data_IF_685834138508
#
_entry.id   IF_685834138508
#
_cell.length_a   1.000
_cell.length_b   1.000
_cell.length_c   1.000
_cell.angle_alpha   90.00
_cell.angle_beta   90.00
_cell.angle_gamma   90.00
#
_symmetry.space_group_name_H-M   'P 1'
#
loop_
_entity.id
_entity.type
_entity.pdbx_description
1 polymer ?
#
# COMPACT_ATOMS: atom_id res chain seq x y z
N UNK A 1 -16.65 4.27 -5.87
CA UNK A 1 -17.02 5.59 -4.89
C UNK A 1 -18.53 5.88 -5.63
N UNK A 2 -19.34 5.93 -6.48
CA UNK A 2 -20.43 6.13 -7.13
C UNK A 2 -21.76 5.29 -6.56
N UNK A 3 -21.66 4.29 -6.71
CA UNK A 3 -22.63 3.14 -6.15
C UNK A 3 -22.92 3.43 -4.70
N UNK A 4 -21.55 3.75 -4.07
CA UNK A 4 -22.01 3.98 -2.36
C UNK A 4 -22.74 5.28 -2.07
N UNK A 5 -22.26 6.78 -3.18
CA UNK A 5 -23.08 7.70 -2.76
C UNK A 5 -24.63 7.24 -3.21
N UNK A 6 -25.10 7.03 -4.19
CA UNK A 6 -26.53 6.40 -4.80
C UNK A 6 -27.34 5.49 -3.24
N UNK A 7 -26.43 4.74 -2.76
CA UNK A 7 -27.09 3.83 -1.76
C UNK A 7 -27.19 5.07 -0.55
N UNK A 8 -26.22 5.93 -0.25
CA UNK A 8 -26.44 6.98 0.53
C UNK A 8 -27.74 7.71 0.68
N UNK A 9 -27.78 8.40 -0.84
CA UNK A 9 -28.69 9.56 -1.49
C UNK A 9 -30.23 8.59 -1.43
N UNK A 10 -30.38 7.29 -1.58
CA UNK A 10 -31.51 6.55 -1.82
C UNK A 10 -32.15 6.32 -0.66
N UNK A 11 -30.95 5.88 0.57
CA UNK A 11 -31.32 6.05 1.77
C UNK A 11 -31.84 6.98 2.61
N UNK A 12 -31.10 8.54 2.36
CA UNK A 12 -31.45 9.31 3.10
C UNK A 12 -32.97 10.08 2.41
N UNK A 13 -33.33 9.61 0.98
CA UNK A 13 -34.51 9.85 0.96
C UNK A 13 -35.95 9.01 1.32
N UNK A 14 -35.14 7.70 1.50
CA UNK A 14 -36.35 7.02 2.34
C UNK A 14 -36.86 7.39 3.33
N UNK A 15 -35.59 7.81 4.49
CA UNK A 15 -35.70 8.31 5.51
C UNK A 15 -36.43 9.23 5.86
N UNK A 16 -36.88 10.42 4.69
CA UNK A 16 -37.94 11.41 4.59
C UNK A 16 -39.23 10.93 4.05
N UNK A 17 -39.08 9.84 3.43
CA UNK A 17 -40.40 9.26 3.62
C UNK A 17 -41.41 8.99 4.75
N UNK A 18 -40.52 7.63 5.22
CA UNK A 18 -40.82 7.53 6.97
C UNK A 18 -41.39 8.63 8.05
N UNK A 19 -40.75 9.54 8.07
CA UNK A 19 -40.65 10.58 8.67
C UNK A 19 -42.04 11.48 8.82
N UNK A 20 -42.60 11.69 7.29
CA UNK A 20 -43.96 11.96 7.43
C UNK A 20 -44.71 11.14 7.33
N UNK A 21 -44.98 9.93 6.93
CA UNK A 21 -45.70 8.97 7.43
C UNK A 21 -45.93 8.94 9.08
N UNK A 22 -45.15 9.26 9.62
CA UNK A 22 -45.22 8.69 11.26
C UNK A 22 -45.47 9.93 11.90
N UNK A 23 -46.06 10.88 11.82
CA UNK A 23 -47.05 12.32 12.09
C UNK A 23 -48.52 11.84 12.24
N UNK A 24 -49.10 10.40 11.45
CA UNK A 24 -49.84 10.35 11.99
C UNK A 24 -49.84 8.46 12.57
N UNK A 25 -50.71 8.41 14.06
CA UNK A 25 -50.73 7.26 14.49
C UNK A 25 -49.62 6.94 15.62
N UNK A 26 -49.94 7.01 16.76
CA UNK A 26 -49.91 6.37 18.08
C UNK A 26 -48.77 5.45 18.42
N UNK A 27 -47.61 5.97 18.66
CA UNK A 27 -46.79 5.58 20.12
C UNK A 27 -45.50 5.98 20.43
N UNK A 28 -45.38 8.03 20.67
CA UNK A 28 -44.59 8.25 20.56
C UNK A 28 -43.39 8.13 20.75
N UNK A 29 -43.06 7.72 22.13
CA UNK A 29 -42.15 6.63 23.24
C UNK A 29 -41.67 5.37 22.09
N UNK A 30 -42.45 4.55 21.44
CA UNK A 30 -41.51 3.76 21.09
C UNK A 30 -41.04 4.19 19.86
N UNK A 31 -41.61 5.19 19.00
CA UNK A 31 -40.61 5.35 17.54
C UNK A 31 -39.47 6.54 18.15
N UNK A 32 -38.97 7.06 19.36
CA UNK A 32 -38.53 7.85 19.76
C UNK A 32 -37.13 6.69 20.08
N UNK A 33 -37.82 5.81 20.95
CA UNK A 33 -36.85 4.00 21.34
C UNK A 33 -35.74 4.39 20.08
N UNK A 34 -37.07 3.75 19.10
CA UNK A 34 -36.24 3.10 17.11
C UNK A 34 -35.63 4.32 16.60
N UNK A 35 -35.71 5.47 17.28
CA UNK A 35 -34.65 6.41 16.21
C UNK A 35 -33.90 6.59 17.06
N UNK A 36 -33.58 6.65 18.17
CA UNK A 36 -32.33 6.32 19.19
C UNK A 36 -31.39 5.09 19.15
N UNK A 37 -31.87 4.08 18.68
CA UNK A 37 -31.46 3.31 18.47
C UNK A 37 -31.06 2.77 17.32
N UNK A 38 -31.75 3.42 15.93
CA UNK A 38 -31.19 3.50 15.28
C UNK A 38 -30.09 4.15 15.00
N UNK A 39 -29.49 5.82 15.39
CA UNK A 39 -29.00 6.34 15.76
C UNK A 39 -27.27 5.95 16.59
N UNK A 40 -28.13 5.32 17.22
CA UNK A 40 -26.68 4.29 17.66
C UNK A 40 -26.41 3.44 16.92
N UNK A 41 -27.06 2.55 16.47
CA UNK A 41 -26.75 2.02 15.56
C UNK A 41 -25.82 2.33 14.18
N UNK A 42 -26.25 3.38 14.03
CA UNK A 42 -25.65 4.46 13.06
C UNK A 42 -23.71 5.11 13.30
N UNK A 43 -24.02 5.16 14.63
CA UNK A 43 -22.34 5.63 15.14
C UNK A 43 -21.57 4.50 15.50
N UNK A 44 -21.92 3.54 15.42
CA UNK A 44 -21.39 2.19 15.76
C UNK A 44 -20.66 1.77 14.71
N UNK A 45 -21.80 1.88 13.61
CA UNK A 45 -21.24 1.74 11.98
C UNK A 45 -20.15 2.53 11.43
N UNK A 46 -20.24 3.66 11.89
CA UNK A 46 -19.34 4.90 11.25
C UNK A 46 -17.70 4.76 12.12
N UNK A 47 -17.87 4.53 13.55
CA UNK A 47 -16.86 3.73 13.99
C UNK A 47 -16.16 2.58 13.66
N UNK A 48 -16.89 1.51 13.56
CA UNK A 48 -16.05 0.33 12.89
C UNK A 48 -15.53 0.48 11.61
N UNK A 49 -16.17 1.23 10.85
CA UNK A 49 -15.65 1.65 9.50
C UNK A 49 -14.79 2.63 9.70
N UNK A 50 -14.44 3.29 10.56
CA UNK A 50 -12.68 4.35 10.96
C UNK A 50 -12.25 2.89 11.09
N UNK A 51 -12.36 2.20 11.85
CA UNK A 51 -11.36 1.42 12.51
C UNK A 51 -11.04 -0.02 11.41
N UNK A 52 -11.60 0.29 10.43
CA UNK A 52 -11.45 -0.87 9.58
C UNK A 52 -10.15 -0.18 8.41
N UNK A 53 -10.38 1.46 8.13
CA UNK A 53 -9.62 2.11 7.11
C UNK A 53 -8.24 2.29 7.99
N UNK A 54 -8.15 2.70 9.31
CA UNK A 54 -6.83 2.68 9.96
C UNK A 54 -6.00 0.95 10.04
N UNK A 55 -7.02 0.24 10.04
CA UNK A 55 -6.44 -1.43 9.86
C UNK A 55 -5.78 -1.57 8.61
N UNK A 56 -6.51 -1.14 7.76
CA UNK A 56 -6.49 -1.25 5.72
C UNK A 56 -4.92 -0.49 5.85
N UNK A 57 -4.70 1.03 6.33
CA UNK A 57 -3.41 1.30 5.97
C UNK A 57 -2.43 0.73 7.23
N UNK A 58 -2.08 0.02 7.95
CA UNK A 58 -1.67 -0.23 8.72
C UNK A 58 -1.22 -1.48 8.35
N UNK A 59 -2.16 -2.27 7.65
CA UNK A 59 -1.65 -3.69 6.87
C UNK A 59 -0.86 -3.11 5.20
N UNK A 60 -1.66 -2.36 4.80
CA UNK A 60 -0.42 -1.97 3.80
C UNK A 60 0.93 -1.36 4.08
N UNK A 61 1.32 -0.50 5.06
CA UNK A 61 2.65 -0.01 5.33
C UNK A 61 3.53 -1.45 5.80
N UNK A 62 2.81 -2.46 6.61
CA UNK A 62 3.40 -3.47 6.67
C UNK A 62 3.78 -4.14 5.46
N UNK A 63 3.23 -4.51 4.87
CA UNK A 63 3.30 -4.96 3.27
C UNK A 63 4.15 -4.49 2.61
N UNK A 64 4.29 -3.38 2.42
CA UNK A 64 5.44 -2.67 2.34
C UNK A 64 6.74 -2.77 2.52
N UNK A 65 6.48 -2.64 3.62
CA UNK A 65 7.67 -3.13 4.59
C UNK A 65 8.31 -4.52 4.37
N UNK A 66 7.10 -5.39 4.38
CA UNK A 66 7.78 -6.77 4.03
C UNK A 66 8.56 -6.92 2.61
N UNK A 67 7.81 -6.47 1.77
CA UNK A 67 8.29 -6.64 0.35
C UNK A 67 9.45 -5.87 0.38
N UNK A 68 9.68 -4.91 0.98
CA UNK A 68 10.88 -4.03 1.14
C UNK A 68 12.55 -4.96 1.88
N UNK A 69 11.95 -5.55 2.82
CA UNK A 69 13.14 -6.38 3.29
C UNK A 69 13.34 -7.40 2.37
N UNK A 70 12.03 -8.06 2.11
CA UNK A 70 12.40 -9.61 0.26
C UNK A 70 12.76 -8.78 -0.49
N UNK A 71 12.93 -7.79 -1.38
CA UNK A 71 13.74 -7.09 -2.37
C UNK A 71 15.19 -6.47 -1.00
N UNK A 72 15.35 -6.84 -0.01
CA UNK A 72 16.99 -7.20 0.26
C UNK A 72 17.47 -8.20 0.30
N UNK A 73 16.20 -9.10 0.70
CA UNK A 73 17.14 -10.36 0.61
C UNK A 73 17.29 -10.89 -0.69
N UNK A 74 16.40 -10.11 -1.68
CA UNK A 74 16.88 -10.32 -3.28
C UNK A 74 17.76 -9.49 -4.03
N UNK A 75 17.98 -8.55 -3.43
CA UNK A 75 18.82 -7.57 -3.71
C UNK A 75 19.93 -6.93 -2.80
N UNK A 76 20.82 -8.10 -2.03
CA UNK A 76 21.41 -8.08 -1.14
C UNK A 76 22.29 -7.47 -1.35
N UNK A 77 22.95 -6.90 -2.09
CA UNK A 77 24.31 -6.59 -3.14
C UNK A 77 24.35 -5.00 -2.83
N UNK A 78 22.79 -4.46 -3.03
CA UNK A 78 22.35 -2.86 -3.47
C UNK A 78 23.12 -2.00 -2.50
N UNK A 79 23.00 -2.26 -0.85
CA UNK A 79 23.72 -1.40 0.00
C UNK A 79 25.25 -2.04 0.80
N UNK A 80 25.57 -2.94 0.44
CA UNK A 80 26.66 -3.40 0.81
C UNK A 80 28.38 -2.66 0.11
N UNK A 81 28.92 -2.36 0.52
CA UNK A 81 30.31 -1.64 -0.25
C UNK A 81 30.47 -2.88 -0.75
N UNK A 82 31.22 -2.53 -2.00
CA UNK A 82 32.17 -3.38 -2.83
C UNK A 82 33.06 -3.83 -2.22
N UNK A 83 33.35 -5.21 -1.90
CA UNK A 83 34.52 -5.58 -1.56
C UNK A 83 35.77 -5.81 -2.64
N UNK A 84 37.20 -5.85 -2.28
CA UNK A 84 37.99 -6.08 -3.57
C UNK A 84 37.90 -7.44 -4.01
N UNK A 85 37.20 -8.31 -3.57
CA UNK A 85 36.63 -9.66 -4.78
C UNK A 85 36.06 -9.22 -5.16
N UNK A 86 34.66 -8.23 -5.22
CA UNK A 86 33.65 -8.36 -5.95
C UNK A 86 34.43 -7.23 -7.39
N UNK A 87 35.03 -6.50 -7.03
CA UNK A 87 35.73 -5.30 -7.55
C UNK A 87 36.81 -6.57 -8.91
N UNK A 88 37.27 -7.33 -8.16
CA UNK A 88 38.35 -8.38 -9.38
C UNK A 88 37.63 -9.08 -9.88
N UNK A 89 36.51 -9.82 -9.44
CA UNK A 89 35.25 -10.27 -10.63
C UNK A 89 34.90 -9.52 -11.59
N UNK A 90 34.54 -8.11 -11.12
CA UNK A 90 33.58 -7.64 -12.05
C UNK A 90 35.04 -7.51 -13.47
N UNK A 91 35.79 -6.85 -12.74
CA UNK A 91 36.75 -6.74 -13.88
C UNK A 91 36.76 -8.06 -14.48
N UNK A 92 37.20 -8.91 -14.19
CA UNK A 92 37.50 -10.00 -15.07
C UNK A 92 36.58 -10.30 -15.83
N UNK A 93 35.19 -10.47 -15.14
CA UNK A 93 33.74 -10.97 -16.29
C UNK A 93 33.68 -9.43 -17.18
N UNK A 94 33.94 -8.34 -17.23
CA UNK A 94 34.33 -7.19 -17.93
C UNK A 94 35.12 -7.60 -18.95
N UNK A 95 35.87 -7.95 -18.84
CA UNK A 95 37.38 -7.74 -19.46
C UNK A 95 37.00 -9.49 -20.74
N UNK A 96 36.67 -10.17 -19.89
CA UNK A 96 36.15 -11.09 -21.20
C UNK A 96 34.72 -10.74 -21.47
N UNK A 97 34.23 -9.61 -21.86
CA UNK A 97 33.51 -8.90 -23.03
C UNK A 97 32.23 -9.12 -22.17
N UNK A 98 31.83 -9.64 -20.86
CA UNK A 98 30.20 -9.43 -20.45
C UNK A 98 29.54 -8.25 -20.80
N UNK A 99 28.30 -8.25 -20.96
CA UNK A 99 27.63 -7.23 -21.71
C UNK A 99 27.29 -6.58 -19.85
N UNK A 100 27.10 -5.23 -19.92
CA UNK A 100 26.41 -4.24 -18.44
C UNK A 100 25.24 -5.03 -17.84
N UNK A 101 24.11 -5.50 -18.82
CA UNK A 101 22.96 -6.31 -18.32
C UNK A 101 23.26 -7.89 -17.53
N UNK A 102 24.22 -8.24 -18.31
CA UNK A 102 24.72 -9.78 -17.52
C UNK A 102 25.05 -9.11 -16.06
N UNK A 103 26.51 -8.14 -16.64
CA UNK A 103 27.00 -8.23 -14.92
C UNK A 103 25.72 -7.34 -13.87
N UNK A 104 25.30 -6.76 -14.31
CA UNK A 104 23.88 -6.50 -13.55
C UNK A 104 22.95 -7.38 -12.80
N UNK A 105 22.91 -8.64 -13.41
CA UNK A 105 22.39 -10.05 -12.99
C UNK A 105 23.30 -10.49 -12.04
N UNK A 106 24.45 -10.69 -12.68
CA UNK A 106 25.55 -11.64 -11.61
C UNK A 106 25.83 -11.13 -10.46
N UNK A 107 25.36 -9.48 -10.31
CA UNK A 107 25.99 -8.69 -8.98
C UNK A 107 24.65 -8.65 -8.43
N UNK A 108 23.62 -8.94 -9.00
CA UNK A 108 22.36 -8.30 -8.51
C UNK A 108 22.48 -6.77 -7.74
N UNK A 109 22.96 -6.10 -9.11
CA UNK A 109 22.95 -4.99 -8.59
C UNK A 109 22.66 -4.12 -10.15
N UNK A 110 21.95 -2.85 -9.75
CA UNK A 110 21.38 -1.82 -10.84
C UNK A 110 22.58 -2.00 -11.87
N UNK A 111 22.16 -1.55 -13.18
CA UNK A 111 23.42 -1.13 -14.60
C UNK A 111 23.87 -0.01 -13.99
N UNK A 112 23.54 1.25 -13.57
CA UNK A 112 23.72 2.28 -13.22
C UNK A 112 24.65 2.45 -11.97
N UNK A 113 24.58 1.34 -11.29
CA UNK A 113 25.44 0.88 -10.27
C UNK A 113 26.89 0.47 -10.77
N UNK A 114 26.70 -0.60 -12.12
CA UNK A 114 27.83 -1.53 -12.71
C UNK A 114 29.06 -0.59 -13.16
N UNK A 115 28.07 0.79 -14.13
CA UNK A 115 28.62 1.49 -14.68
C UNK A 115 29.53 2.69 -13.56
N UNK A 116 28.81 2.85 -12.34
CA UNK A 116 29.80 3.99 -11.44
C UNK A 116 31.02 3.03 -10.81
N UNK A 117 30.73 1.83 -10.83
CA UNK A 117 31.97 1.07 -10.21
C UNK A 117 32.93 0.68 -11.20
N UNK A 118 32.59 0.26 -12.74
CA UNK A 118 33.67 0.16 -13.66
C UNK A 118 34.29 1.59 -14.48
N UNK A 119 33.41 2.90 -14.17
CA UNK A 119 34.12 3.74 -14.40
C UNK A 119 35.39 4.55 -13.16
N UNK A 120 35.06 4.09 -11.99
CA UNK A 120 36.23 3.82 -10.56
C UNK A 120 37.02 2.99 -10.85
N UNK A 121 36.92 2.04 -11.22
CA UNK A 121 38.23 1.07 -11.49
C UNK A 121 38.66 1.34 -12.72
N UNK A 122 38.42 2.46 -13.75
CA UNK A 122 38.98 3.15 -14.75
C UNK A 122 38.95 2.09 -16.62
N UNK A 123 37.98 1.06 -16.08
CA UNK A 123 37.65 0.36 -17.30
C UNK A 123 36.87 1.10 -18.41
N UNK A 124 36.02 2.03 -18.07
CA UNK A 124 35.05 2.96 -18.86
C UNK A 124 35.11 4.03 -18.41
N UNK A 125 34.49 5.46 -19.29
CA UNK A 125 34.59 6.06 -19.50
C UNK A 125 32.97 6.90 -19.00
#
# INVERSE_FOLDING_TARGET
MDKIKQLVDEWEFERSLINKQTENKTDVNAFDTLRKNLHRLEQDIQQTLESIDQAEVHINSKLKSQTLKEKRKVHGNAYFPWEASADELLTKLFLEGKAIGELSEIFERGKGAIRSRLRKLGLID
#
